data_IF_861222256738
#
_entry.id   IF_861222256738
#
_cell.length_a   1.000
_cell.length_b   1.000
_cell.length_c   1.000
_cell.angle_alpha   90.00
_cell.angle_beta   90.00
_cell.angle_gamma   90.00
#
_symmetry.space_group_name_H-M   'P 1'
#
loop_
_entity.id
_entity.type
_entity.pdbx_description
1 polymer ?
#
# COMPACT_ATOMS: atom_id res chain seq x y z
N UNK A 1 -9.62 -12.02 27.84
CA UNK A 1 -9.99 -10.54 27.11
C UNK A 1 -8.58 -10.24 26.46
N UNK A 2 -8.28 -10.69 25.06
CA UNK A 2 -7.39 -10.15 24.35
C UNK A 2 -7.05 -8.60 24.24
N UNK A 3 -6.45 -8.14 24.64
CA UNK A 3 -6.22 -6.16 24.79
C UNK A 3 -5.77 -6.37 23.07
N UNK A 4 -6.43 -5.65 22.10
CA UNK A 4 -5.99 -5.36 21.18
C UNK A 4 -4.61 -4.12 21.05
N UNK A 5 -3.71 -5.15 20.97
CA UNK A 5 -2.45 -4.48 20.93
C UNK A 5 -2.71 -3.52 19.83
N UNK A 6 -1.76 -2.44 19.67
CA UNK A 6 -1.78 -1.51 18.76
C UNK A 6 -1.69 -2.19 17.52
N UNK A 7 -2.87 -1.29 16.83
CA UNK A 7 -2.88 -2.17 15.06
C UNK A 7 -2.19 -1.40 14.56
N UNK A 8 -0.93 -2.09 13.94
CA UNK A 8 0.28 -2.00 13.25
C UNK A 8 0.06 -1.43 12.01
N UNK A 9 0.16 -0.37 11.27
CA UNK A 9 -0.03 0.71 9.69
C UNK A 9 1.58 0.79 9.72
N UNK A 10 1.45 0.29 8.30
CA UNK A 10 3.18 0.32 7.10
C UNK A 10 2.39 1.22 6.08
N UNK A 11 3.28 1.22 5.02
CA UNK A 11 2.76 2.32 4.05
C UNK A 11 3.26 3.31 3.80
N UNK A 12 1.95 4.26 4.08
CA UNK A 12 2.25 5.49 4.07
C UNK A 12 3.06 6.31 3.35
N UNK A 13 2.85 5.70 1.89
CA UNK A 13 3.53 6.26 0.92
C UNK A 13 3.09 6.43 -0.22
N UNK A 14 3.39 6.77 -1.22
CA UNK A 14 3.63 6.49 -2.86
C UNK A 14 4.90 6.10 -3.07
N UNK A 15 5.12 5.48 -4.60
CA UNK A 15 6.49 5.53 -5.07
C UNK A 15 6.30 6.20 -6.15
N UNK A 16 7.37 6.79 -7.14
CA UNK A 16 7.31 8.26 -7.98
C UNK A 16 7.87 6.79 -9.44
N UNK A 17 8.07 5.82 -9.08
CA UNK A 17 8.58 4.99 -10.40
C UNK A 17 8.03 3.61 -10.26
N UNK A 18 8.43 3.12 -9.15
CA UNK A 18 8.17 1.49 -8.57
C UNK A 18 6.88 1.49 -8.65
N UNK A 19 6.66 0.21 -9.62
CA UNK A 19 5.55 -0.53 -9.29
C UNK A 19 5.40 -1.82 -8.21
N UNK A 20 4.58 -2.02 -7.38
CA UNK A 20 4.26 -3.27 -6.27
C UNK A 20 3.12 -4.36 -6.59
N UNK A 21 3.08 -5.35 -6.37
CA UNK A 21 2.56 -6.32 -6.54
C UNK A 21 2.47 -7.08 -4.86
N UNK A 22 1.01 -6.98 -4.32
CA UNK A 22 0.95 -7.48 -2.45
C UNK A 22 0.30 -8.17 -2.81
N UNK A 23 0.30 -9.65 -1.84
CA UNK A 23 -0.09 -10.64 -2.18
C UNK A 23 -0.17 -10.92 -0.31
N UNK A 24 -1.07 -11.63 0.47
CA UNK A 24 -1.49 -11.92 1.71
C UNK A 24 -1.31 -13.21 1.68
N UNK A 25 -0.09 -13.61 1.50
CA UNK A 25 0.68 -15.21 1.14
C UNK A 25 -0.01 -16.24 2.85
N UNK A 26 -0.53 -15.51 3.97
CA UNK A 26 -0.62 -16.05 4.82
C UNK A 26 -1.95 -15.05 5.38
N UNK A 27 -2.55 -15.21 6.60
CA UNK A 27 -3.13 -14.83 7.20
C UNK A 27 -4.17 -13.50 6.37
N UNK A 28 -4.39 -12.47 6.83
CA UNK A 28 -4.74 -11.11 6.18
C UNK A 28 -4.62 -9.85 6.45
N UNK A 29 -4.81 -8.55 5.70
CA UNK A 29 -5.02 -7.48 6.02
C UNK A 29 -5.65 -6.79 5.04
N UNK A 30 -5.81 -5.92 5.21
CA UNK A 30 -6.69 -4.26 4.54
C UNK A 30 -5.34 -3.73 4.11
N UNK A 31 -5.71 -3.17 2.39
CA UNK A 31 -4.91 -2.14 2.00
C UNK A 31 -5.88 -1.01 1.86
N UNK A 32 -5.47 -0.34 1.99
CA UNK A 32 -6.26 1.30 1.18
C UNK A 32 -5.15 2.10 0.23
N UNK A 33 -5.64 2.13 -0.82
CA UNK A 33 -4.65 2.11 -2.17
C UNK A 33 -5.46 3.98 -2.67
N UNK A 34 -4.56 4.77 -2.96
CA UNK A 34 -5.38 6.31 -3.23
C UNK A 34 -4.31 6.56 -4.75
N UNK A 35 -5.56 6.98 -5.75
CA UNK A 35 -4.50 7.57 -6.88
C UNK A 35 -4.68 8.99 -6.96
N UNK A 36 -5.12 9.69 -6.05
CA UNK A 36 -5.56 10.95 -5.78
C UNK A 36 -6.66 11.39 -6.19
N UNK A 37 -7.37 10.65 -6.70
CA UNK A 37 -8.80 11.05 -7.21
C UNK A 37 -10.14 9.98 -6.79
N UNK A 38 -9.72 8.29 -6.78
CA UNK A 38 -10.62 7.93 -5.25
C UNK A 38 -9.90 7.05 -4.49
N UNK A 39 -10.19 7.04 -3.41
CA UNK A 39 -9.93 6.21 -2.32
C UNK A 39 -10.54 4.81 -2.19
N UNK A 40 -10.05 3.35 -2.11
CA UNK A 40 -10.75 2.66 -1.94
C UNK A 40 -9.79 1.22 -1.10
N UNK A 41 -10.65 0.78 -0.84
CA UNK A 41 -9.92 -0.68 0.53
C UNK A 41 -9.80 -1.59 -0.08
N UNK A 42 -9.05 -2.92 -0.07
CA UNK A 42 -9.06 -4.12 -0.49
C UNK A 42 -8.62 -5.23 0.67
N UNK A 43 -9.59 -6.30 0.81
CA UNK A 43 -9.05 -7.57 1.75
C UNK A 43 -8.40 -8.58 1.39
N UNK A 44 -6.87 -8.25 1.67
CA UNK A 44 -6.24 -9.26 0.66
C UNK A 44 -6.33 -10.65 1.93
N UNK A 45 -6.86 -11.43 1.82
CA UNK A 45 -7.02 -12.77 2.31
C UNK A 45 -6.86 -13.98 2.24
N UNK A 46 -6.35 -14.26 0.62
CA UNK A 46 -6.28 -15.68 0.03
C UNK A 46 -4.74 -15.55 -0.75
N UNK A 47 -4.39 -16.41 -0.98
CA UNK A 47 -2.74 -16.12 -1.78
C UNK A 47 -3.11 -16.32 -3.05
N UNK A 48 -4.19 -16.55 -3.51
CA UNK A 48 -4.80 -16.14 -5.18
C UNK A 48 -5.17 -15.02 -5.66
N UNK A 49 -5.04 -13.98 -4.33
CA UNK A 49 -5.60 -12.81 -5.00
C UNK A 49 -4.31 -11.82 -5.12
N UNK A 50 -4.15 -11.20 -6.07
CA UNK A 50 -2.96 -9.88 -6.04
C UNK A 50 -3.44 -8.86 -6.26
N UNK A 51 -2.81 -7.58 -5.54
CA UNK A 51 -3.13 -6.08 -5.88
C UNK A 51 -1.97 -5.58 -6.35
N UNK A 52 -1.97 -4.98 -7.61
CA UNK A 52 -1.17 -4.25 -8.24
C UNK A 52 -1.27 -3.00 -7.75
N UNK A 53 -0.29 -2.09 -7.72
CA UNK A 53 -0.27 -0.94 -7.23
C UNK A 53 0.97 0.04 -8.32
N UNK A 54 0.60 0.48 -9.62
CA UNK A 54 1.25 1.37 -10.33
C UNK A 54 1.71 2.65 -9.14
N UNK A 55 3.03 3.16 -9.90
CA UNK A 55 3.27 4.41 -9.70
C UNK A 55 2.38 5.33 -9.31
N UNK A 56 2.88 6.08 -8.67
CA UNK A 56 1.75 7.47 -8.24
C UNK A 56 0.09 6.93 -7.46
N UNK A 57 0.55 5.74 -6.82
CA UNK A 57 -0.68 5.07 -6.21
C UNK A 57 -0.20 5.14 -4.74
N UNK A 58 -0.95 6.01 -3.79
CA UNK A 58 -0.41 5.72 -1.90
C UNK A 58 -0.59 4.90 -1.09
N UNK A 59 -0.10 3.54 -0.64
CA UNK A 59 -0.75 2.68 0.19
C UNK A 59 -0.38 2.57 1.06
N UNK A 60 -1.33 2.43 1.98
CA UNK A 60 -1.54 2.18 3.57
C UNK A 60 -2.04 0.47 3.91
N UNK A 61 -1.10 -0.04 4.66
CA UNK A 61 -1.45 -1.48 4.54
C UNK A 61 -1.91 -1.66 6.42
N UNK A 62 -2.81 -2.27 7.19
CA UNK A 62 -2.99 -2.41 8.42
C UNK A 62 -4.19 -3.30 8.31
N UNK A 63 -4.53 -3.99 9.79
CA UNK A 63 -5.66 -4.51 10.36
C UNK A 63 -4.68 -5.73 10.12
N UNK A 64 -3.47 -6.32 10.20
CA UNK A 64 -3.12 -7.55 9.92
C UNK A 64 -3.64 -8.55 11.15
N UNK A 65 -4.04 -9.76 10.57
CA UNK A 65 -4.56 -10.98 11.19
C UNK A 65 -3.08 -11.13 12.10
N UNK A 66 -2.72 -12.01 13.32
CA UNK A 66 -2.16 -12.57 14.02
C UNK A 66 -0.96 -13.36 13.46
N UNK A 67 -1.30 -14.10 12.33
CA UNK A 67 -0.87 -14.56 11.52
C UNK A 67 -0.40 -14.41 9.91
N UNK A 68 -0.85 -13.10 9.85
CA UNK A 68 -0.35 -12.04 8.53
C UNK A 68 1.00 -12.23 8.18
N UNK A 69 1.23 -12.85 6.75
CA UNK A 69 2.53 -12.06 6.05
C UNK A 69 2.09 -11.55 4.72
N UNK A 70 2.92 -10.57 4.52
CA UNK A 70 2.60 -9.83 3.38
C UNK A 70 4.14 -9.89 2.92
N UNK A 71 3.60 -10.64 1.38
CA UNK A 71 4.56 -10.57 0.18
C UNK A 71 4.58 -9.17 -0.97
N UNK A 72 5.46 -8.67 -0.75
CA UNK A 72 5.23 -7.68 -2.12
C UNK A 72 6.86 -7.78 -2.72
N UNK A 73 6.08 -7.74 -4.41
CA UNK A 73 6.81 -7.96 -5.39
C UNK A 73 7.00 -6.24 -5.92
N UNK A 74 8.49 -6.37 -6.14
CA UNK A 74 8.56 -4.27 -6.31
C UNK A 74 9.74 -4.78 -7.83
N UNK A 75 9.49 -3.80 -8.55
CA UNK A 75 9.90 -3.63 -10.13
C UNK A 75 11.37 -3.07 -10.04
N UNK A 76 11.70 -2.66 -9.26
CA UNK A 76 12.64 -1.84 -8.79
C UNK A 76 13.60 -2.28 -7.44
N UNK A 77 14.78 -1.99 -7.79
CA UNK A 77 15.75 -2.18 -6.34
C UNK A 77 15.30 -0.97 -4.93
N UNK A 78 15.42 -1.21 -4.28
CA UNK A 78 15.42 -0.15 -3.28
C UNK A 78 15.81 0.71 -3.34
N UNK A 79 14.90 2.14 -3.77
CA UNK A 79 15.95 3.60 -3.86
C UNK A 79 15.13 4.18 -2.60
N UNK A 80 15.36 5.11 -1.68
CA UNK A 80 14.56 6.15 -1.20
C UNK A 80 14.20 7.52 -1.83
N UNK A 81 15.03 7.65 -2.72
CA UNK A 81 14.54 9.04 -3.13
C UNK A 81 13.49 8.51 -4.31
N UNK A 82 12.63 7.55 -4.23
CA UNK A 82 12.05 6.95 -5.09
C UNK A 82 10.24 7.56 -4.31
N UNK A 83 10.09 7.90 -3.34
CA UNK A 83 9.61 7.69 -2.43
C UNK A 83 8.60 9.17 -1.98
N UNK A 84 7.62 8.95 -2.12
CA UNK A 84 6.70 10.40 -1.37
C UNK A 84 5.95 9.97 -0.21
N UNK A 85 6.34 10.48 0.54
CA UNK A 85 6.06 10.41 2.43
C UNK A 85 5.26 11.45 2.92
N UNK A 86 4.86 12.48 1.68
CA UNK A 86 4.34 13.37 1.99
C UNK A 86 2.80 13.55 1.53
N UNK A 87 1.34 13.43 1.99
CA UNK A 87 0.30 13.02 1.75
C UNK A 87 0.00 14.14 0.58
N UNK A 88 0.01 15.38 1.42
CA UNK A 88 -0.27 16.65 0.15
C UNK A 88 0.02 17.17 -0.93
N UNK A 89 2.27 16.15 -1.12
CA UNK A 89 2.25 16.64 -1.87
C UNK A 89 2.24 15.64 -3.11
N UNK A 90 1.73 14.00 -2.67
CA UNK A 90 1.30 13.26 -3.06
C UNK A 90 -0.08 13.90 -3.82
N UNK A 91 -0.98 14.32 -3.38
CA UNK A 91 -1.88 14.81 -4.10
C UNK A 91 -1.40 15.78 -5.12
N UNK A 92 -0.83 16.87 -4.24
CA UNK A 92 -0.31 18.07 -5.25
C UNK A 92 0.33 17.56 -6.82
N UNK A 93 1.34 16.39 -6.64
CA UNK A 93 1.94 15.62 -7.85
C UNK A 93 0.43 14.90 -8.83
N UNK A 94 0.03 14.37 -8.61
CA UNK A 94 -0.64 13.81 -9.14
C UNK A 94 -2.50 14.90 -9.68
N UNK A 95 -2.61 15.55 -9.00
CA UNK A 95 -3.77 15.80 -9.12
C UNK A 95 -3.04 17.16 -10.59
N UNK A 96 -1.93 17.90 -10.30
CA UNK A 96 -1.76 18.66 -11.60
C UNK A 96 -1.21 17.64 -12.71
N UNK A 97 -1.45 16.45 -12.83
CA UNK A 97 -0.47 15.90 -14.16
C UNK A 97 -1.70 15.21 -14.92
N UNK A 98 -3.01 15.64 -14.88
CA UNK A 98 -4.16 15.51 -15.26
C UNK A 98 -4.82 16.94 -15.85
N UNK A 99 -3.94 17.68 -15.94
CA UNK A 99 -4.17 19.09 -16.45
C UNK A 99 -4.01 19.14 -18.09
#
# INVERSE_FOLDING_TARGET
>A
RVEAGAMEIRGEHAHMRCHQFLIAVKGSLHVVVDDGHSREEVLLDRPSLGLHLPPLTWGVQYRYSADAVLLVLASHHYDALDYIRDHDQFLALVRNAKA
#
